data_IF_254165461899
#
_entry.id   IF_254165461899
#
_cell.length_a   1.000
_cell.length_b   1.000
_cell.length_c   1.000
_cell.angle_alpha   90.00
_cell.angle_beta   90.00
_cell.angle_gamma   90.00
#
_symmetry.space_group_name_H-M   'P 1'
#
loop_
_entity.id
_entity.type
_entity.pdbx_description
1 polymer ?
#
# COMPACT_ATOMS: atom_id res chain seq x y z
N UNK A 1 -22.90 9.73 9.34
CA UNK A 1 -21.01 9.06 9.26
C UNK A 1 -20.76 9.23 7.49
N UNK A 2 -19.31 9.70 7.60
CA UNK A 2 -19.59 10.40 6.35
C UNK A 2 -18.76 8.85 5.74
N UNK A 3 -19.51 9.17 4.38
CA UNK A 3 -18.73 7.38 3.14
C UNK A 3 -17.70 8.01 2.44
N UNK A 4 -16.76 6.54 1.96
CA UNK A 4 -15.64 6.94 0.99
C UNK A 4 -16.29 6.21 -0.41
N UNK A 5 -16.05 6.37 -1.26
CA UNK A 5 -16.32 5.68 -2.38
C UNK A 5 -14.89 5.33 -2.97
N UNK A 6 -14.52 4.17 -3.10
CA UNK A 6 -13.75 3.47 -3.42
C UNK A 6 -13.64 3.19 -5.23
N UNK A 7 -12.80 4.15 -5.83
CA UNK A 7 -13.12 4.29 -7.30
C UNK A 7 -11.86 3.56 -8.33
N UNK A 8 -10.77 3.30 -7.34
CA UNK A 8 -9.64 2.58 -8.27
C UNK A 8 -9.10 1.42 -7.09
N UNK A 9 -8.75 0.47 -7.67
CA UNK A 9 -7.91 -0.69 -6.76
C UNK A 9 -6.62 -1.33 -7.29
N UNK A 10 -5.83 -1.52 -6.57
CA UNK A 10 -4.35 -2.04 -7.29
C UNK A 10 -3.54 -2.94 -6.34
N UNK A 11 -3.52 -4.09 -6.47
CA UNK A 11 -2.26 -4.97 -5.57
C UNK A 11 -1.46 -5.70 -6.36
N UNK A 12 -0.41 -6.11 -5.62
CA UNK A 12 0.35 -6.83 -6.45
C UNK A 12 1.55 -7.38 -5.43
N UNK A 13 1.08 -8.72 -5.67
CA UNK A 13 1.89 -9.65 -4.64
C UNK A 13 2.26 -11.18 -5.28
N UNK A 14 2.92 -12.37 -4.76
CA UNK A 14 3.14 -13.25 -5.33
C UNK A 14 1.66 -13.88 -6.09
N UNK A 15 1.73 -14.03 -6.82
CA UNK A 15 0.20 -15.08 -7.59
C UNK A 15 -0.94 -13.70 -7.52
N UNK A 16 -0.72 -12.30 -6.77
CA UNK A 16 -1.97 -11.08 -6.79
C UNK A 16 -1.13 -10.61 -8.02
N UNK A 17 -1.33 -10.54 -9.38
CA UNK A 17 -0.53 -9.09 -10.13
C UNK A 17 -1.86 -8.12 -10.51
N UNK A 18 -2.07 -7.40 -10.13
CA UNK A 18 -3.40 -6.65 -10.58
C UNK A 18 -4.72 -6.36 -10.03
N UNK A 19 -5.71 -5.88 -10.34
CA UNK A 19 -6.34 -5.86 -9.35
C UNK A 19 -7.36 -7.46 -10.45
N UNK A 20 -7.98 -6.96 -11.99
CA UNK A 20 -8.30 -8.21 -12.13
C UNK A 20 -8.02 -9.17 -12.46
N UNK A 21 -6.73 -9.88 -12.62
CA UNK A 21 -6.32 -11.40 -12.30
C UNK A 21 -6.93 -11.62 -10.69
N UNK A 22 -6.09 -10.20 -9.83
CA UNK A 22 -6.49 -11.11 -8.43
C UNK A 22 -7.97 -11.19 -7.85
N UNK A 23 -9.03 -10.36 -8.59
CA UNK A 23 -10.72 -10.94 -8.27
C UNK A 23 -10.64 -11.77 -8.29
N UNK A 24 -10.16 -12.71 -9.68
CA UNK A 24 -10.60 -14.02 -9.49
C UNK A 24 -10.11 -14.90 -8.47
N UNK A 25 -8.94 -14.99 -7.56
CA UNK A 25 -8.34 -15.48 -6.78
C UNK A 25 -8.93 -15.30 -5.46
N UNK A 26 -9.15 -13.93 -5.24
CA UNK A 26 -10.21 -13.32 -4.27
C UNK A 26 -11.66 -13.89 -3.92
N UNK A 27 -12.20 -13.83 -5.26
CA UNK A 27 -13.58 -14.35 -5.43
C UNK A 27 -13.58 -15.95 -5.01
N UNK A 28 -12.47 -16.77 -5.16
CA UNK A 28 -12.04 -18.08 -5.07
C UNK A 28 -12.45 -18.94 -6.37
N UNK A 29 -13.03 -18.54 -7.51
CA UNK A 29 -13.22 -18.70 -8.52
C UNK A 29 -12.02 -19.46 -9.58
N UNK A 30 -10.59 -19.04 -8.50
CA UNK A 30 -8.98 -19.96 -9.00
C UNK A 30 -8.46 -20.10 -7.80
N UNK A 31 -7.41 -20.89 -7.52
CA UNK A 31 -7.07 -21.02 -6.34
C UNK A 31 -5.73 -20.11 -6.07
N UNK A 32 -5.83 -19.48 -5.12
CA UNK A 32 -4.39 -18.33 -4.64
C UNK A 32 -2.90 -19.92 -5.02
N UNK A 33 -2.07 -19.47 -5.85
CA UNK A 33 -0.48 -20.05 -6.00
C UNK A 33 0.42 -18.53 -5.91
N UNK A 34 1.09 -19.20 -5.07
CA UNK A 34 2.10 -18.36 -5.14
C UNK A 34 2.98 -18.38 -6.55
N UNK A 35 3.15 -17.00 -6.78
CA UNK A 35 4.33 -17.18 -8.13
C UNK A 35 5.31 -16.14 -8.42
N UNK A 36 6.40 -15.82 -8.89
CA UNK A 36 7.12 -14.71 -8.67
C UNK A 36 7.08 -13.72 -9.30
N UNK A 37 7.17 -12.20 -8.87
CA UNK A 37 6.40 -11.05 -8.76
C UNK A 37 7.40 -11.07 -10.62
N UNK A 38 6.83 -9.99 -11.39
CA UNK A 38 7.07 -9.88 -12.78
C UNK A 38 8.07 -8.87 -12.30
N UNK A 39 9.26 -7.84 -13.28
CA UNK A 39 9.80 -7.19 -13.25
C UNK A 39 9.04 -5.93 -13.22
N UNK A 40 9.26 -5.06 -12.13
CA UNK A 40 8.45 -3.43 -12.42
C UNK A 40 9.65 -2.67 -13.24
N UNK A 41 8.73 -1.88 -13.92
CA UNK A 41 9.18 -0.87 -14.22
C UNK A 41 8.70 0.63 -13.74
N UNK A 42 9.28 1.82 -13.32
CA UNK A 42 8.69 2.88 -13.14
C UNK A 42 8.74 3.41 -14.59
N UNK A 43 8.53 3.62 -15.43
CA UNK A 43 7.81 4.37 -16.62
C UNK A 43 7.54 5.37 -16.65
N UNK A 44 6.60 5.64 -15.39
CA UNK A 44 6.44 7.02 -15.34
C UNK A 44 7.31 8.01 -15.34
N UNK A 45 8.80 7.63 -14.30
CA UNK A 45 9.14 8.74 -14.14
C UNK A 45 10.34 8.96 -15.70
N UNK A 46 11.02 10.17 -15.40
CA UNK A 46 12.14 10.51 -16.44
C UNK A 46 13.44 9.51 -16.61
N UNK A 47 13.96 9.54 -17.36
CA UNK A 47 14.87 8.26 -17.60
C UNK A 47 16.44 8.44 -16.89
N UNK A 48 16.38 9.83 -16.35
CA UNK A 48 17.49 10.02 -15.08
C UNK A 48 17.03 9.30 -13.42
N UNK A 49 15.44 9.87 -13.21
CA UNK A 49 15.00 9.06 -12.01
C UNK A 49 14.75 7.81 -11.78
N UNK A 50 14.24 7.36 -13.18
CA UNK A 50 13.87 5.97 -13.16
C UNK A 50 15.71 5.00 -13.12
N UNK A 51 16.34 5.26 -13.43
CA UNK A 51 17.65 4.42 -13.17
C UNK A 51 18.14 4.97 -11.75
N UNK A 52 17.62 5.14 -10.86
CA UNK A 52 17.92 5.42 -9.39
C UNK A 52 17.24 4.80 -8.96
N UNK A 53 15.72 4.95 -8.87
CA UNK A 53 14.85 4.06 -7.97
C UNK A 53 14.95 2.73 -7.37
N UNK A 54 14.39 2.39 -6.33
CA UNK A 54 14.48 1.08 -5.38
C UNK A 54 13.65 0.05 -5.86
N UNK A 55 13.70 -0.82 -5.21
CA UNK A 55 12.19 -2.38 -5.74
C UNK A 55 10.72 -1.17 -4.81
N UNK A 56 11.15 -1.33 -3.68
CA UNK A 56 10.25 -0.25 -3.02
C UNK A 56 9.26 0.89 -4.14
N UNK A 57 10.75 1.93 -4.22
CA UNK A 57 9.20 3.29 -5.30
C UNK A 57 8.90 2.17 -6.72
N UNK A 58 9.71 1.20 -6.81
CA UNK A 58 9.34 0.98 -8.16
C UNK A 58 7.65 0.15 -8.17
N UNK A 59 7.34 -0.15 -6.66
CA UNK A 59 6.03 -0.83 -6.00
C UNK A 59 4.76 0.00 -5.68
N UNK A 60 5.59 0.77 -5.34
CA UNK A 60 4.29 2.02 -4.41
C UNK A 60 4.16 2.42 -6.12
N UNK A 61 4.64 3.35 -6.90
CA UNK A 61 4.49 4.09 -8.09
C UNK A 61 3.26 2.90 -9.18
N UNK A 62 3.63 1.80 -9.71
CA UNK A 62 3.21 1.08 -10.33
C UNK A 62 1.46 0.75 -9.40
N UNK A 63 1.58 0.48 -8.16
CA UNK A 63 0.31 0.66 -7.55
C UNK A 63 -0.85 1.62 -7.01
N UNK A 64 0.46 2.84 -7.83
CA UNK A 64 -0.43 4.23 -7.26
C UNK A 64 -1.20 4.50 -9.07
N UNK A 65 -0.24 4.36 -9.94
CA UNK A 65 -0.75 4.14 -11.60
C UNK A 65 -1.56 3.61 -11.77
N UNK A 66 -1.73 2.39 -11.23
CA UNK A 66 -2.85 1.15 -11.84
C UNK A 66 -4.32 1.34 -10.96
N UNK A 67 -4.15 2.14 -9.63
CA UNK A 67 -5.37 2.66 -8.86
C UNK A 67 -5.85 3.83 -9.72
N UNK A 68 -4.62 4.87 -10.12
CA UNK A 68 -5.67 6.22 -10.92
C UNK A 68 -5.88 6.01 -12.27
N UNK A 69 -5.15 5.17 -12.93
CA UNK A 69 -5.72 4.69 -14.00
C UNK A 69 -7.08 3.93 -13.92
N UNK A 70 -7.31 3.35 -13.22
CA UNK A 70 -8.83 2.36 -12.92
C UNK A 70 -9.98 3.44 -12.55
N UNK A 71 -9.71 4.39 -11.81
CA UNK A 71 -10.67 5.59 -11.39
C UNK A 71 -10.61 6.41 -12.59
N UNK A 72 -10.01 6.33 -13.78
CA UNK A 72 -9.70 7.44 -14.69
C UNK A 72 -9.69 8.77 -13.94
N UNK A 73 -8.99 9.09 -13.23
CA UNK A 73 -8.46 10.44 -12.47
C UNK A 73 -7.37 11.32 -13.39
N UNK A 74 -7.17 12.49 -12.61
CA UNK A 74 -5.82 13.39 -12.87
C UNK A 74 -5.26 12.59 -12.01
N UNK A 75 -4.11 12.06 -11.93
CA UNK A 75 -3.16 12.33 -10.69
C UNK A 75 -2.30 13.14 -10.27
N UNK A 76 -2.81 14.48 -10.75
CA UNK A 76 -2.40 15.84 -10.36
C UNK A 76 -3.12 16.74 -9.02
N UNK A 77 -4.67 16.44 -9.28
CA UNK A 77 -5.37 16.52 -8.50
C UNK A 77 -5.72 15.81 -7.42
N UNK A 78 -5.25 14.57 -7.05
CA UNK A 78 -5.13 13.57 -6.04
C UNK A 78 -4.01 13.52 -4.53
N UNK A 79 -4.97 13.88 -3.92
CA UNK A 79 -3.78 14.09 -2.46
C UNK A 79 -3.11 12.52 -2.09
N UNK A 80 -2.17 12.03 -1.42
CA UNK A 80 -1.58 10.74 -1.55
C UNK A 80 -1.43 10.12 -0.19
N UNK A 81 -1.21 9.51 0.31
CA UNK A 81 -0.79 8.69 1.59
C UNK A 81 0.01 7.18 1.44
N UNK A 82 0.79 7.56 1.54
CA UNK A 82 1.70 6.37 1.29
C UNK A 82 2.08 5.80 3.24
N UNK A 83 1.70 4.57 2.80
CA UNK A 83 1.90 3.86 4.44
C UNK A 83 3.21 2.19 3.75
N UNK A 84 3.76 2.17 4.95
CA UNK A 84 4.75 1.27 5.00
C UNK A 84 5.54 1.02 6.22
N UNK A 85 5.63 -0.38 6.75
CA UNK A 85 5.65 -0.47 8.46
C UNK A 85 7.49 -0.35 8.24
N UNK A 86 8.41 -0.46 7.22
CA UNK A 86 9.59 -0.57 7.43
C UNK A 86 10.50 0.54 6.49
N UNK A 87 10.06 1.02 5.28
CA UNK A 87 10.49 1.72 4.37
C UNK A 87 11.52 1.19 3.43
N UNK A 88 12.25 1.74 2.98
CA UNK A 88 12.95 1.50 2.25
C UNK A 88 14.44 0.70 3.31
N UNK A 89 13.81 -0.86 3.48
CA UNK A 89 15.07 -1.50 4.23
C UNK A 89 16.41 -1.62 3.78
N UNK A 90 16.26 -1.86 2.17
CA UNK A 90 17.59 -2.28 1.79
C UNK A 90 18.37 -1.25 1.55
N UNK A 91 17.68 0.12 0.83
CA UNK A 91 18.78 1.37 1.23
C UNK A 91 19.20 1.61 2.42
N UNK A 92 18.75 1.58 3.62
CA UNK A 92 19.19 1.24 5.06
C UNK A 92 19.96 0.49 5.66
N UNK A 93 19.92 -0.57 5.07
CA UNK A 93 21.13 -1.77 5.54
C UNK A 93 22.24 -1.30 4.46
N UNK A 94 22.32 -0.97 3.68
CA UNK A 94 23.49 -0.57 2.55
C UNK A 94 24.16 0.89 3.34
N UNK A 95 23.41 2.00 3.82
CA UNK A 95 23.91 2.84 4.90
C UNK A 95 24.37 2.50 5.60
N UNK A 96 23.50 1.70 6.45
CA UNK A 96 24.22 1.06 7.82
C UNK A 96 25.89 0.60 7.43
N UNK A 97 25.72 -0.57 6.67
CA UNK A 97 26.98 -1.23 5.83
C UNK A 97 28.13 -0.25 5.58
N UNK A 98 27.91 0.91 4.54
CA UNK A 98 28.64 1.96 4.66
C UNK A 98 29.41 2.67 5.50
N UNK A 99 28.26 2.64 6.76
CA UNK A 99 29.14 3.28 7.91
C UNK A 99 29.93 2.48 8.85
N UNK A 100 30.39 0.89 8.50
CA UNK A 100 31.44 0.32 9.17
C UNK A 100 32.54 0.30 8.28
N UNK A 101 32.58 1.05 7.38
CA UNK A 101 33.98 1.21 6.47
C UNK A 101 34.75 2.10 6.79
N UNK A 102 36.16 2.22 6.69
CA UNK A 102 36.80 3.38 6.79
C UNK A 102 36.55 4.07 5.42
N UNK A 103 36.28 5.52 6.49
CA UNK A 103 36.13 6.47 5.70
C UNK A 103 34.55 6.99 5.16
N UNK A 104 33.97 5.77 5.93
CA UNK A 104 32.33 5.60 6.04
C UNK A 104 31.63 6.24 4.62
N UNK A 105 31.55 5.69 3.40
CA UNK A 105 31.29 6.25 1.91
C UNK A 105 30.28 5.94 1.90
N UNK A 106 29.17 6.89 2.40
CA UNK A 106 27.73 6.60 2.29
C UNK A 106 27.50 7.23 0.75
N UNK A 107 26.17 6.72 -0.04
CA UNK A 107 26.21 7.25 -1.10
C UNK A 107 25.04 8.42 -0.91
N UNK A 108 25.76 9.52 -1.33
CA UNK A 108 24.40 10.25 -1.62
C UNK A 108 22.87 10.11 -2.12
N UNK A 109 23.15 8.72 -3.19
CA UNK A 109 21.62 8.63 -3.24
C UNK A 109 20.98 7.37 -2.78
N UNK A 110 21.84 6.79 -2.17
CA UNK A 110 21.39 6.23 -0.83
C UNK A 110 20.45 6.70 -0.07
N UNK A 111 21.85 7.86 0.48
CA UNK A 111 21.07 9.05 1.62
C UNK A 111 19.31 9.53 1.02
N UNK A 112 19.65 9.92 -0.10
CA UNK A 112 18.02 10.55 -0.80
C UNK A 112 17.00 9.82 -0.56
N UNK A 113 17.64 8.28 -0.53
CA UNK A 113 16.19 7.44 -0.85
C UNK A 113 16.08 6.79 0.73
N UNK A 114 17.07 7.01 1.61
CA UNK A 114 16.98 6.69 3.22
C UNK A 114 15.42 6.72 3.62
N UNK A 115 14.76 8.62 3.02
CA UNK A 115 13.55 8.80 3.92
C UNK A 115 12.33 8.24 4.03
N UNK A 116 11.10 7.63 4.48
CA UNK A 116 9.93 7.29 4.53
C UNK A 116 9.28 7.99 2.98
N UNK A 117 9.28 8.89 3.04
CA UNK A 117 8.69 9.56 1.81
C UNK A 117 9.19 9.85 0.43
N UNK A 118 10.23 8.51 0.48
CA UNK A 118 10.69 8.53 -1.02
C UNK A 118 9.81 8.19 -2.05
N UNK A 119 8.86 7.25 -1.52
CA UNK A 119 7.92 7.06 -2.65
C UNK A 119 7.11 7.95 -3.53
N UNK A 120 6.43 8.71 -2.34
CA UNK A 120 5.71 10.70 -2.43
C UNK A 120 6.73 11.21 -3.49
N UNK A 121 7.51 11.73 -2.79
CA UNK A 121 8.56 12.39 -3.94
C UNK A 121 8.57 11.73 -5.20
N UNK A 122 8.84 10.55 -5.79
CA UNK A 122 8.85 9.95 -6.75
C UNK A 122 7.61 10.27 -7.55
N UNK A 123 5.99 9.85 -7.08
CA UNK A 123 5.20 10.09 -7.26
C UNK A 123 4.90 11.36 -8.14
N UNK A 124 5.04 12.75 -7.17
CA UNK A 124 4.84 13.74 -7.21
C UNK A 124 5.95 14.33 -9.25
N UNK A 125 7.04 14.16 -8.81
CA UNK A 125 7.72 14.14 -10.14
C UNK A 125 7.69 13.25 -11.23
N UNK A 126 7.03 12.20 -10.92
CA UNK A 126 6.39 11.58 -12.25
C UNK A 126 5.22 11.46 -12.49
N UNK A 127 4.35 12.87 -11.89
CA UNK A 127 2.51 12.90 -12.02
C UNK A 127 2.96 14.30 -12.30
N UNK A 128 3.41 15.32 -11.60
CA UNK A 128 3.05 16.61 -11.40
C UNK A 128 2.50 17.44 -10.69
N UNK A 129 2.02 16.50 -9.54
CA UNK A 129 1.21 16.29 -8.58
C UNK A 129 1.87 17.68 -6.98
N UNK A 130 0.84 18.02 -7.16
CA UNK A 130 1.68 19.09 -6.15
C UNK A 130 0.68 19.30 -4.71
N UNK A 131 -0.29 18.61 -4.53
CA UNK A 131 -1.64 18.38 -3.66
C UNK A 131 -0.67 18.00 -2.26
N UNK A 132 -1.27 17.71 -0.91
CA UNK A 132 -0.66 17.02 0.00
C UNK A 132 -0.66 16.02 -0.13
N UNK A 133 0.73 15.43 0.43
CA UNK A 133 1.08 14.13 1.04
C UNK A 133 1.44 13.68 2.13
N UNK A 134 0.76 12.93 2.21
CA UNK A 134 1.35 12.32 3.66
C UNK A 134 2.32 11.17 3.48
N UNK A 135 3.58 10.51 4.22
CA UNK A 135 3.70 9.01 4.52
C UNK A 135 4.51 8.58 5.56
N UNK A 136 3.86 7.85 6.13
CA UNK A 136 3.81 7.34 7.03
C UNK A 136 3.98 5.66 7.57
N UNK A 137 4.38 4.95 9.12
CA UNK A 137 4.43 4.18 9.95
C UNK A 137 4.18 3.87 10.81
N UNK A 138 3.42 2.55 10.99
CA UNK A 138 2.97 2.21 12.16
C UNK A 138 3.21 0.19 12.14
N UNK A 139 4.28 0.34 12.32
CA UNK A 139 4.72 -0.83 12.53
C UNK A 139 3.49 -1.88 11.27
N UNK A 140 3.12 -2.80 11.94
CA UNK A 140 2.62 -3.92 11.58
C UNK A 140 0.93 -3.06 11.11
N UNK A 141 0.61 -1.99 12.26
CA UNK A 141 -0.55 -1.18 11.88
C UNK A 141 -0.45 -0.25 10.57
N UNK A 142 0.56 -0.42 10.04
CA UNK A 142 0.42 0.56 9.20
C UNK A 142 -0.47 0.93 8.11
N UNK A 143 -0.90 -0.30 7.28
CA UNK A 143 -2.35 0.09 6.39
C UNK A 143 -3.55 0.35 7.43
N UNK A 144 -3.50 -0.13 8.09
CA UNK A 144 -4.83 0.82 8.97
C UNK A 144 -4.95 1.91 9.35
N UNK A 145 -3.72 2.05 9.77
CA UNK A 145 -3.37 4.24 9.98
C UNK A 145 -3.11 4.76 8.55
N UNK A 146 -2.56 4.27 7.82
CA UNK A 146 -3.08 4.66 6.59
C UNK A 146 -4.02 4.81 5.85
N UNK A 147 -5.16 4.08 6.03
CA UNK A 147 -6.80 4.39 5.81
C UNK A 147 -7.51 5.35 6.35
N UNK A 148 -6.97 5.31 8.39
CA UNK A 148 -7.44 6.20 9.03
C UNK A 148 -7.38 7.51 8.22
N UNK A 149 -5.50 7.69 8.19
CA UNK A 149 -5.05 9.28 7.53
C UNK A 149 -5.78 9.40 6.10
N UNK A 150 -5.83 8.44 4.69
CA UNK A 150 -6.45 8.65 4.03
C UNK A 150 -8.23 9.16 3.52
N UNK A 151 -8.59 8.44 4.93
CA UNK A 151 -10.07 8.50 5.31
C UNK A 151 -10.04 10.07 5.69
N UNK A 152 -9.48 10.63 6.69
CA UNK A 152 -9.33 11.70 7.48
C UNK A 152 -9.03 13.14 6.58
N UNK A 153 -7.92 12.79 5.16
CA UNK A 153 -7.94 13.93 4.50
C UNK A 153 -8.70 13.91 3.73
N UNK A 154 -9.58 12.79 2.73
CA UNK A 154 -10.51 12.77 2.19
C UNK A 154 -11.76 13.76 2.55
N UNK A 155 -12.44 13.26 4.06
CA UNK A 155 -13.31 13.77 4.22
C UNK A 155 -12.71 15.17 4.74
N UNK A 156 -11.86 15.83 5.33
CA UNK A 156 -11.67 17.14 5.74
C UNK A 156 -11.46 18.34 4.38
N UNK A 157 -10.52 17.73 3.33
CA UNK A 157 -9.82 18.73 2.40
C UNK A 157 -11.26 18.31 1.45
N UNK A 158 -12.38 17.38 1.57
CA UNK A 158 -13.27 17.17 0.52
C UNK A 158 -12.54 16.82 -1.32
N UNK A 159 -11.44 16.29 -0.91
CA UNK A 159 -10.77 15.39 -2.22
C UNK A 159 -10.50 14.16 -2.56
N UNK A 160 -10.49 13.73 -3.46
CA UNK A 160 -9.84 12.39 -3.86
C UNK A 160 -8.37 12.23 -3.06
N UNK A 161 -8.42 10.86 -2.33
CA UNK A 161 -7.22 10.13 -2.01
C UNK A 161 -6.26 9.20 -2.35
N UNK A 162 -5.47 8.87 -2.66
CA UNK A 162 -4.81 8.00 -3.03
C UNK A 162 -4.05 7.58 -1.84
N UNK A 163 -4.29 5.77 -1.42
CA UNK A 163 -3.59 5.38 -0.41
C UNK A 163 -2.86 3.98 -1.32
N UNK A 164 -1.40 4.26 -1.09
CA UNK A 164 -0.50 3.50 -1.00
C UNK A 164 0.10 2.54 -0.04
N UNK A 165 0.27 1.05 0.20
CA UNK A 165 0.06 0.56 1.25
C UNK A 165 1.05 -0.79 0.57
N UNK A 166 2.80 -0.38 1.06
CA UNK A 166 3.34 -1.54 0.55
C UNK A 166 5.05 -1.77 1.42
N UNK A 167 4.94 -3.23 1.17
CA UNK A 167 5.85 -3.50 2.01
C UNK A 167 6.79 -4.43 0.99
N UNK A 168 8.27 -4.54 1.45
CA UNK A 168 9.02 -5.70 0.85
C UNK A 168 9.80 -6.47 2.60
N UNK A 169 10.63 -7.94 1.80
CA UNK A 169 11.07 -8.59 2.86
C UNK A 169 12.37 -8.00 3.15
N UNK A 170 12.69 -7.37 4.30
CA UNK A 170 14.37 -6.57 4.58
C UNK A 170 15.51 -7.63 4.27
N UNK A 171 16.55 -6.92 3.74
CA UNK A 171 17.44 -8.01 3.32
C UNK A 171 17.97 -8.68 4.84
N UNK A 172 18.82 -10.13 4.76
CA UNK A 172 19.98 -10.44 5.58
C UNK A 172 20.72 -9.41 6.28
N UNK A 173 20.98 -8.98 7.51
CA UNK A 173 20.35 -9.52 8.84
C UNK A 173 19.57 -9.06 9.43
N UNK A 174 18.71 -7.94 8.70
CA UNK A 174 17.16 -7.64 8.96
C UNK A 174 15.66 -8.50 8.85
N UNK A 175 16.04 -9.50 8.21
CA UNK A 175 14.87 -10.43 7.99
C UNK A 175 14.72 -11.37 9.07
N UNK A 176 15.64 -11.46 10.19
CA UNK A 176 15.93 -12.55 10.93
C UNK A 176 15.16 -11.72 12.35
N UNK A 177 15.06 -10.68 12.43
CA UNK A 177 14.52 -10.02 13.65
C UNK A 177 13.37 -9.16 13.06
N UNK A 178 12.57 -9.07 11.48
CA UNK A 178 11.65 -8.58 11.30
C UNK A 178 11.28 -9.23 9.90
N UNK A 179 10.54 -10.23 10.10
CA UNK A 179 10.53 -11.32 8.92
C UNK A 179 9.20 -11.34 8.35
N UNK A 180 9.40 -10.87 7.15
CA UNK A 180 7.98 -10.59 5.61
C UNK A 180 8.24 -11.72 4.90
N UNK A 181 7.20 -12.34 4.67
CA UNK A 181 7.61 -13.67 3.51
C UNK A 181 7.63 -13.40 2.51
N UNK A 182 7.17 -12.24 2.18
CA UNK A 182 6.68 -12.10 0.56
C UNK A 182 6.58 -10.62 0.66
N UNK A 183 6.69 -10.09 -0.54
CA UNK A 183 6.26 -8.48 -1.10
C UNK A 183 4.88 -8.64 -1.59
N UNK A 184 4.63 -7.09 -0.44
CA UNK A 184 2.82 -7.35 -1.21
C UNK A 184 2.74 -5.77 -0.91
N UNK A 185 1.71 -5.04 -2.06
CA UNK A 185 1.48 -4.05 -2.07
C UNK A 185 0.11 -3.71 -2.50
N UNK A 186 -0.84 -2.70 -2.29
CA UNK A 186 -2.44 -2.28 -2.65
C UNK A 186 -1.99 -1.43 -2.80
N UNK A 187 -3.36 -0.27 -3.11
CA UNK A 187 -3.58 1.04 -3.40
C UNK A 187 -5.17 1.06 -3.54
N UNK A 188 -5.73 2.27 -3.05
CA UNK A 188 -6.69 2.67 -2.88
C UNK A 188 -7.13 3.70 -3.32
N UNK A 189 -7.86 4.09 -4.55
CA UNK A 189 -8.28 5.85 -4.76
C UNK A 189 -9.85 5.87 -4.03
N UNK A 190 -9.79 6.48 -3.01
CA UNK A 190 -10.89 6.79 -2.31
C UNK A 190 -11.47 8.23 -2.60
N UNK A 191 -12.67 8.90 -2.96
CA UNK A 191 -13.39 9.82 -3.04
C UNK A 191 -14.53 9.98 -1.99
N UNK A 192 -14.65 11.17 -1.56
CA UNK A 192 -15.70 11.31 -0.08
C UNK A 192 -16.66 12.28 -0.76
N UNK A 193 -16.75 12.14 -2.00
CA UNK A 193 -17.74 12.27 -3.16
C UNK A 193 -18.43 11.49 -4.11
N UNK A 194 -19.67 11.12 -4.10
CA UNK A 194 -20.33 9.64 -4.91
C UNK A 194 -20.18 10.11 -6.24
N UNK A 195 -19.06 9.43 -6.72
CA UNK A 195 -19.03 9.62 -8.54
C UNK A 195 -19.26 8.11 -8.79
N UNK A 196 -19.32 7.84 -10.05
CA UNK A 196 -19.33 6.69 -11.43
C UNK A 196 -18.66 6.71 -11.83
N UNK A 197 -17.65 5.36 -12.46
CA UNK A 197 -18.12 4.24 -11.42
C UNK A 197 -17.18 4.10 -10.29
N UNK A 198 -17.59 3.32 -9.05
CA UNK A 198 -17.29 2.87 -8.07
C UNK A 198 -17.56 1.43 -7.73
N UNK A 199 -16.26 0.66 -6.83
CA UNK A 199 -16.12 -0.43 -6.91
C UNK A 199 -16.79 -1.02 -5.27
N UNK A 200 -16.85 0.24 -4.35
CA UNK A 200 -17.28 -0.12 -2.90
C UNK A 200 -17.72 1.18 -2.57
N UNK A 201 -18.17 1.50 -1.07
CA UNK A 201 -18.84 2.35 -0.30
C UNK A 201 -17.82 2.02 1.06
N UNK A 202 -17.34 2.76 1.81
CA UNK A 202 -16.55 2.50 2.73
C UNK A 202 -16.48 3.78 3.94
N UNK A 203 -17.00 2.99 5.22
CA UNK A 203 -17.31 3.58 6.58
C UNK A 203 -16.02 3.50 7.22
N UNK A 204 -15.26 4.01 7.31
CA UNK A 204 -13.74 3.63 8.40
C UNK A 204 -13.56 4.48 9.90
N UNK A 205 -13.51 3.64 10.82
CA UNK A 205 -13.96 4.36 12.26
C UNK A 205 -12.51 3.65 13.01
N UNK A 206 -12.24 4.57 13.62
CA UNK A 206 -11.16 3.62 14.59
C UNK A 206 -12.22 3.18 15.74
N UNK A 207 -11.57 1.80 16.65
CA UNK A 207 -12.17 1.30 17.37
C UNK A 207 -10.76 0.66 18.59
N UNK A 208 -11.56 0.63 19.86
CA UNK A 208 -10.81 0.16 20.88
C UNK A 208 -10.00 -1.65 20.21
N UNK A 209 -9.33 -2.00 20.65
CA UNK A 209 -9.06 -3.28 20.65
C UNK A 209 -9.42 -4.19 20.01
N UNK A 210 -9.44 -4.89 19.38
CA UNK A 210 -10.22 -6.68 18.41
C UNK A 210 -9.35 -7.06 17.55
N UNK A 211 -9.60 -8.63 17.61
CA UNK A 211 -9.08 -9.21 17.00
C UNK A 211 -9.14 -9.29 15.60
N UNK A 212 -8.35 -9.24 14.65
CA UNK A 212 -8.22 -8.70 12.98
C UNK A 212 -9.03 -9.61 12.48
N UNK A 213 -9.57 -9.53 11.05
CA UNK A 213 -10.32 -10.29 10.85
C UNK A 213 -9.65 -10.89 9.71
N UNK A 214 -9.83 -12.35 9.48
CA UNK A 214 -8.98 -13.19 9.04
C UNK A 214 -9.75 -13.93 7.62
N UNK A 215 -9.11 -14.73 6.64
CA UNK A 215 -9.24 -14.83 5.68
C UNK A 215 -9.30 -16.58 5.71
N UNK A 216 -10.57 -17.30 5.26
CA UNK A 216 -10.74 -18.72 5.11
C UNK A 216 -9.82 -19.31 4.20
N UNK A 217 -9.30 -19.00 3.32
CA UNK A 217 -7.99 -19.61 2.48
C UNK A 217 -7.19 -19.60 2.84
N UNK A 218 -5.98 -20.83 3.54
CA UNK A 218 -5.20 -20.77 4.69
C UNK A 218 -3.81 -19.79 3.75
N UNK A 219 -3.70 -20.42 2.60
CA UNK A 219 -2.48 -19.75 1.99
C UNK A 219 -2.16 -18.34 1.61
N UNK A 220 -3.66 -17.30 1.38
CA UNK A 220 -3.88 -16.25 1.35
C UNK A 220 -3.48 -15.44 2.96
N UNK A 221 -4.34 -16.16 3.98
CA UNK A 221 -4.07 -15.84 5.72
C UNK A 221 -2.61 -15.73 5.91
N UNK A 222 -1.75 -16.98 5.37
CA UNK A 222 -0.64 -16.99 5.56
C UNK A 222 0.26 -15.57 4.65
N UNK A 223 -0.03 -15.71 3.87
CA UNK A 223 0.13 -13.84 2.95
C UNK A 223 -0.37 -12.72 3.80
N UNK A 224 -1.43 -12.93 4.27
CA UNK A 224 -2.09 -11.61 5.13
C UNK A 224 -1.10 -11.33 6.63
N UNK A 225 -1.11 -12.39 6.87
CA UNK A 225 0.39 -12.53 8.71
C UNK A 225 1.59 -12.26 7.88
N UNK A 226 1.94 -12.81 6.77
CA UNK A 226 3.77 -12.53 6.66
C UNK A 226 3.78 -11.38 5.81
N UNK A 227 3.45 -10.23 5.91
CA UNK A 227 3.57 -8.86 5.49
C UNK A 227 2.52 -8.07 6.14
N UNK A 228 2.75 -6.48 6.48
CA UNK A 228 1.87 -5.53 7.17
C UNK A 228 1.12 -5.12 6.12
N UNK A 229 1.33 -4.68 4.73
CA UNK A 229 0.29 -4.51 3.91
C UNK A 229 -0.64 -4.87 3.30
N UNK A 230 -0.07 -6.65 3.59
CA UNK A 230 -1.36 -7.82 3.41
C UNK A 230 -2.28 -7.57 4.13
N UNK A 231 -2.62 -6.80 5.10
CA UNK A 231 -3.41 -7.06 6.10
C UNK A 231 -4.44 -6.07 5.76
N UNK A 232 -4.63 -5.53 4.49
CA UNK A 232 -5.65 -5.20 3.82
C UNK A 232 -6.73 -6.59 3.21
N UNK A 233 -5.69 -7.71 2.81
CA UNK A 233 -6.57 -8.57 1.75
C UNK A 233 -7.84 -8.87 2.30
N UNK A 234 -8.50 -8.73 3.78
CA UNK A 234 -9.85 -9.13 3.83
C UNK A 234 -10.87 -8.05 3.40
N UNK A 235 -10.24 -6.63 3.38
CA UNK A 235 -10.87 -5.59 2.51
C UNK A 235 -11.11 -5.79 1.12
N UNK A 236 -9.76 -6.03 0.94
CA UNK A 236 -9.74 -6.24 -0.98
C UNK A 236 -10.71 -7.39 -1.55
N UNK A 237 -10.83 -8.71 -0.40
CA UNK A 237 -11.38 -9.65 -0.52
C UNK A 237 -12.97 -9.16 -0.43
N UNK A 238 -13.58 -8.96 0.33
CA UNK A 238 -14.88 -8.15 0.33
C UNK A 238 -15.16 -7.07 -0.75
N UNK A 239 -14.42 -6.43 -1.55
CA UNK A 239 -14.63 -5.62 -2.27
C UNK A 239 -15.23 -6.24 -3.46
N UNK A 240 -13.84 -7.45 -4.02
CA UNK A 240 -14.23 -8.16 -4.75
C UNK A 240 -15.19 -9.36 -5.16
N UNK A 241 -15.44 -9.38 -4.01
CA UNK A 241 -16.65 -9.91 -3.89
C UNK A 241 -17.91 -9.42 -3.93
N UNK A 242 -17.88 -8.09 -4.03
CA UNK A 242 -19.15 -7.44 -4.27
C UNK A 242 -20.33 -8.02 -3.19
N UNK A 243 -19.52 -7.69 -1.56
CA UNK A 243 -20.42 -8.25 -1.16
C UNK A 243 -20.50 -7.42 0.37
N UNK A 244 -21.93 -7.08 1.29
CA UNK A 244 -21.49 -6.09 2.21
C UNK A 244 -20.85 -6.64 3.50
N UNK A 245 -20.11 -5.81 3.85
CA UNK A 245 -19.11 -6.85 5.26
C UNK A 245 -18.72 -6.02 6.28
N UNK A 246 -18.55 -6.27 7.71
CA UNK A 246 -17.42 -5.56 8.30
C UNK A 246 -16.43 -6.46 8.16
N UNK A 247 -14.88 -5.62 8.39
CA UNK A 247 -14.20 -6.18 8.50
C UNK A 247 -13.46 -4.91 9.54
N UNK A 248 -12.19 -5.81 10.53
CA UNK A 248 -11.33 -5.27 11.23
C UNK A 248 -9.91 -5.24 10.57
N UNK A 249 -9.18 -4.31 10.50
CA UNK A 249 -7.79 -3.93 10.58
C UNK A 249 -7.04 -3.63 11.52
N UNK A 250 -6.59 -4.31 12.56
CA UNK A 250 -5.97 -4.40 13.66
C UNK A 250 -4.35 -4.57 13.51
N UNK A 251 -3.44 -4.52 14.23
CA UNK A 251 -2.13 -4.48 14.83
C UNK A 251 -2.23 -5.13 16.80
N UNK A 252 -1.38 -5.81 16.73
CA UNK A 252 -0.68 -6.00 18.57
C UNK A 252 -1.26 -4.61 19.39
N UNK A 253 -1.63 -3.65 18.76
CA UNK A 253 -1.84 -2.42 19.83
C UNK A 253 -3.02 -1.88 20.26
N UNK A 254 -3.47 -0.84 20.66
CA UNK A 254 -4.97 -0.54 21.69
C UNK A 254 -5.48 -0.55 20.73
N UNK A 255 -5.56 0.17 19.57
CA UNK A 255 -6.35 0.99 18.26
C UNK A 255 -6.55 -0.05 17.13
N UNK A 256 -7.81 -0.56 16.66
CA UNK A 256 -7.78 -1.29 15.17
C UNK A 256 -8.89 -0.27 14.94
N UNK A 257 -9.04 -0.62 13.50
CA UNK A 257 -10.23 0.18 12.63
C UNK A 257 -10.56 -0.45 11.76
N UNK A 258 -12.35 -0.17 12.14
CA UNK A 258 -13.50 -1.09 11.88
C UNK A 258 -13.84 -0.18 10.38
N UNK A 259 -13.76 -1.20 9.49
CA UNK A 259 -14.41 -1.10 8.07
C UNK A 259 -15.54 -1.70 7.36
N UNK A 260 -16.35 -1.03 8.01
CA UNK A 260 -18.10 -1.40 7.01
C UNK A 260 -18.14 -0.80 5.53
N UNK A 261 -18.56 -1.76 4.92
CA UNK A 261 -17.93 -2.05 3.41
C UNK A 261 -19.84 -2.34 2.46
N UNK A 262 -19.71 -1.75 1.83
CA UNK A 262 -20.69 -2.12 0.87
C UNK A 262 -20.64 -1.54 -0.92
N UNK A 263 -21.06 -2.61 -1.44
CA UNK A 263 -20.80 -2.48 -2.97
C UNK A 263 -21.06 -1.25 -3.47
#
# INVERSE_FOLDING_TARGET
MSALFVEGVSILAPGLIGWNASRAVLTGERPYHAAALPPLAANLLPANERRRVTALVKLALHLAQEAVAMADCDPRTVCTVFASSGGDSEVLDQICAALTLPDRPVSPTYFHQSVHNTPAGYWAIATGCARASTSLSAYDGSVAAGLLEAAALALTEATPVLLVACDLPPPFPLLEHRPLTAPFGMALLLNPTATAPRLATLQVRPVGHRAPTTLADPDLEALRRGNPAARALPLLQTIACATSGRIILADEGEIAVNVDIEP
#
